data_IF_216181808109
#
_entry.id   IF_216181808109
#
_cell.length_a   1.000
_cell.length_b   1.000
_cell.length_c   1.000
_cell.angle_alpha   90.00
_cell.angle_beta   90.00
_cell.angle_gamma   90.00
#
_symmetry.space_group_name_H-M   'P 1'
#
loop_
_entity.id
_entity.type
_entity.pdbx_description
1 polymer ?
#
# COMPACT_ATOMS: atom_id res chain seq x y z
N UNK A 1 -4.70 -0.61 -3.34
CA UNK A 1 -4.25 -0.85 -4.10
C UNK A 1 -3.26 -2.13 -4.06
N UNK A 2 -3.00 -2.67 -5.32
CA UNK A 2 -2.89 -4.14 -5.48
C UNK A 2 -1.31 -3.99 -5.27
N UNK A 3 -0.90 -5.17 -4.63
CA UNK A 3 0.39 -5.58 -4.80
C UNK A 3 0.89 -6.91 -4.92
N UNK A 4 1.88 -7.47 -5.84
CA UNK A 4 1.93 -8.27 -6.18
C UNK A 4 3.73 -8.11 -6.34
N UNK A 5 3.70 -9.56 -5.30
CA UNK A 5 5.20 -10.18 -5.34
C UNK A 5 5.83 -11.47 -5.30
N UNK A 6 7.05 -12.36 -5.47
CA UNK A 6 7.33 -13.30 -5.11
C UNK A 6 8.30 -13.07 -3.88
N UNK A 7 8.39 -13.93 -2.80
CA UNK A 7 8.79 -13.95 -1.31
C UNK A 7 9.31 -15.24 -1.67
N UNK A 8 10.59 -15.51 -1.02
CA UNK A 8 11.15 -16.47 -0.31
C UNK A 8 10.69 -16.98 0.99
N UNK A 9 10.35 -18.54 1.00
CA UNK A 9 9.44 -18.43 2.27
C UNK A 9 10.45 -20.12 2.46
N UNK A 10 10.39 -20.20 3.78
CA UNK A 10 11.51 -21.67 3.91
C UNK A 10 11.81 -21.96 2.68
N UNK A 11 12.54 -21.51 1.69
CA UNK A 11 13.74 -21.44 0.94
C UNK A 11 12.80 -21.88 -0.40
N UNK A 12 11.41 -21.61 -0.25
CA UNK A 12 10.80 -21.73 -1.32
C UNK A 12 9.67 -20.89 -1.83
N UNK A 13 9.70 -20.55 -3.55
CA UNK A 13 9.25 -19.36 -3.91
C UNK A 13 7.46 -19.27 -3.50
N UNK A 14 7.15 -18.18 -3.13
CA UNK A 14 5.70 -17.74 -2.73
C UNK A 14 5.19 -16.22 -3.51
N UNK A 15 3.86 -16.55 -3.78
CA UNK A 15 3.55 -15.29 -4.31
C UNK A 15 2.65 -14.51 -3.35
N UNK A 16 3.64 -13.69 -2.95
CA UNK A 16 2.03 -12.64 -2.17
C UNK A 16 1.32 -11.93 -2.99
N UNK A 17 0.36 -12.05 -2.81
CA UNK A 17 -0.81 -10.95 -3.81
C UNK A 17 -1.89 -10.12 -2.52
N UNK A 18 -1.96 -9.38 -3.03
CA UNK A 18 -2.86 -8.81 -1.61
C UNK A 18 -3.60 -7.22 -2.57
N UNK A 19 -4.79 -6.85 -2.07
CA UNK A 19 -5.45 -5.86 -2.30
C UNK A 19 -5.21 -5.08 -0.64
N UNK A 20 -4.94 -3.70 -0.45
CA UNK A 20 -4.28 -3.09 0.48
C UNK A 20 -4.74 -1.75 0.05
N UNK A 21 -5.40 -0.84 1.25
CA UNK A 21 -6.21 0.01 1.37
C UNK A 21 -4.59 1.18 1.51
N UNK A 22 -4.36 2.25 1.15
CA UNK A 22 -3.45 3.37 1.64
C UNK A 22 -3.93 4.68 1.49
N UNK A 23 -3.16 4.86 3.09
CA UNK A 23 -3.80 6.38 3.40
C UNK A 23 -2.77 6.82 3.35
N UNK A 24 -3.00 8.28 3.09
CA UNK A 24 -2.18 9.45 2.94
C UNK A 24 -2.59 10.32 3.86
N UNK A 25 -1.79 11.44 4.45
CA UNK A 25 -2.01 12.26 5.30
C UNK A 25 -1.30 13.44 5.51
N UNK A 26 -1.64 14.70 5.38
CA UNK A 26 -0.77 15.69 5.95
C UNK A 26 -0.13 16.30 4.66
N UNK A 27 -0.21 17.55 4.43
CA UNK A 27 -0.08 18.68 3.14
C UNK A 27 1.04 18.26 2.28
N UNK A 28 1.96 17.59 2.98
CA UNK A 28 3.24 17.60 2.21
C UNK A 28 3.24 16.55 1.14
N UNK A 29 2.42 15.68 1.29
CA UNK A 29 2.61 14.53 -0.33
C UNK A 29 1.18 14.54 -1.54
N UNK A 30 0.27 15.80 -0.83
CA UNK A 30 -0.70 15.98 -1.62
C UNK A 30 -0.10 15.94 -3.00
N UNK A 31 0.77 16.71 -3.39
CA UNK A 31 1.51 17.42 -4.41
C UNK A 31 1.60 15.88 -5.25
N UNK A 32 2.52 14.85 -4.75
CA UNK A 32 2.71 13.66 -5.47
C UNK A 32 1.69 13.08 -5.88
N UNK A 33 0.42 13.26 -5.14
CA UNK A 33 -0.92 12.06 -5.00
C UNK A 33 -1.45 12.39 -6.60
N UNK A 34 -1.67 13.76 -7.20
CA UNK A 34 -2.20 14.07 -8.04
C UNK A 34 -2.07 13.76 -9.16
N UNK A 35 -0.89 13.66 -9.76
CA UNK A 35 -0.80 12.44 -10.88
C UNK A 35 -0.95 11.09 -10.68
N UNK A 36 -1.02 10.72 -9.75
CA UNK A 36 -1.67 8.91 -9.02
C UNK A 36 -2.63 9.12 -9.91
N UNK A 37 -2.54 7.81 -11.16
CA UNK A 37 -4.04 7.34 -11.74
C UNK A 37 -3.79 5.81 -11.80
N UNK A 38 -5.03 5.06 -12.20
CA UNK A 38 -5.07 3.34 -12.17
C UNK A 38 -3.70 3.12 -13.35
N UNK A 39 -3.38 2.29 -12.85
CA UNK A 39 -2.12 1.62 -13.64
C UNK A 39 -0.74 2.09 -13.49
N UNK A 40 -0.56 3.03 -12.55
CA UNK A 40 0.73 3.72 -11.79
C UNK A 40 0.91 2.59 -11.00
N UNK A 41 2.36 2.24 -11.41
CA UNK A 41 3.43 1.56 -10.44
C UNK A 41 3.83 2.34 -9.27
N UNK A 42 4.03 1.70 -8.12
CA UNK A 42 4.51 3.10 -7.19
C UNK A 42 4.99 1.74 -6.21
N UNK A 43 6.20 2.46 -5.21
CA UNK A 43 6.58 2.09 -4.70
C UNK A 43 6.17 2.96 -3.15
N UNK A 44 4.99 2.22 -2.34
CA UNK A 44 4.63 3.04 -1.24
C UNK A 44 5.41 2.66 0.14
N UNK A 45 6.22 3.45 1.01
CA UNK A 45 6.42 2.89 2.20
C UNK A 45 5.72 3.93 3.64
N UNK A 46 6.01 2.90 4.53
CA UNK A 46 5.40 3.83 5.61
C UNK A 46 5.20 2.53 6.74
N UNK A 47 3.94 2.91 7.51
CA UNK A 47 3.78 2.11 9.03
C UNK A 47 1.51 0.80 8.48
N UNK A 48 1.69 0.09 9.13
CA UNK A 48 0.75 -0.57 9.26
C UNK A 48 -0.17 -0.37 10.50
N UNK A 49 -1.53 -0.13 10.31
CA UNK A 49 -2.40 -0.10 11.46
C UNK A 49 -3.50 -0.83 11.00
N UNK A 50 -3.81 -1.29 11.72
CA UNK A 50 -5.77 -1.85 12.10
C UNK A 50 -6.50 -1.11 12.42
N UNK A 51 -7.59 -0.94 11.77
CA UNK A 51 -8.94 0.17 11.64
C UNK A 51 -10.32 -0.68 11.57
N UNK A 52 -11.09 -0.78 12.76
CA UNK A 52 -12.38 -1.34 12.83
C UNK A 52 -13.16 -0.96 11.49
N UNK A 53 -13.96 -1.45 10.77
CA UNK A 53 -14.79 -1.09 9.73
C UNK A 53 -16.28 -0.78 10.26
N UNK A 54 -17.06 -0.03 9.34
CA UNK A 54 -18.51 -0.31 10.01
C UNK A 54 -19.04 -1.24 10.60
N UNK A 55 -18.46 -2.39 9.82
CA UNK A 55 -19.20 -3.81 9.60
C UNK A 55 -18.06 -4.64 10.82
N UNK A 56 -17.54 -4.12 11.72
CA UNK A 56 -17.12 -4.51 13.01
C UNK A 56 -16.20 -5.32 12.06
N UNK A 57 -15.59 -5.43 11.20
CA UNK A 57 -14.09 -6.32 11.09
C UNK A 57 -12.70 -5.75 10.64
N UNK A 58 -12.02 -6.08 11.32
CA UNK A 58 -10.32 -5.26 11.23
C UNK A 58 -9.48 -5.15 9.65
N UNK A 59 -9.66 -4.16 9.87
CA UNK A 59 -9.02 -4.07 7.93
C UNK A 59 -7.78 -3.84 8.26
N UNK A 60 -6.39 -3.81 7.70
CA UNK A 60 -5.21 -3.58 7.44
C UNK A 60 -5.31 -2.46 6.70
N UNK A 61 -4.75 -0.97 6.76
CA UNK A 61 -4.19 -0.15 6.19
C UNK A 61 -3.01 0.36 6.30
N UNK A 62 -2.13 0.92 5.21
CA UNK A 62 -0.99 1.17 5.17
C UNK A 62 -1.22 2.42 5.19
N UNK A 63 -0.48 3.29 6.10
CA UNK A 63 -0.47 4.73 6.09
C UNK A 63 1.36 5.14 5.54
N UNK A 64 1.28 5.73 4.60
CA UNK A 64 2.21 6.14 3.65
C UNK A 64 3.17 7.36 3.92
N UNK A 65 4.31 7.23 4.40
CA UNK A 65 5.21 8.54 4.68
C UNK A 65 5.66 8.79 3.43
N UNK A 66 6.02 7.47 2.44
CA UNK A 66 6.54 8.05 0.90
C UNK A 66 5.77 7.94 0.21
N UNK A 67 5.98 8.23 -1.18
CA UNK A 67 5.10 7.67 -2.36
C UNK A 67 6.21 7.93 -3.67
N UNK A 68 6.60 7.03 -4.29
CA UNK A 68 7.12 7.03 -5.39
C UNK A 68 7.05 6.50 -6.83
N UNK A 69 6.68 7.31 -7.58
CA UNK A 69 6.23 6.49 -8.89
C UNK A 69 7.87 5.34 -9.38
N UNK A 70 7.82 4.16 -9.44
CA UNK A 70 8.34 3.36 -9.87
C UNK A 70 7.84 2.52 -11.24
N UNK A 71 9.12 3.05 -12.71
CA UNK A 71 8.92 2.79 -13.70
C UNK A 71 9.44 1.06 -13.98
#
# INVERSE_FOLDING_TARGET
MEHRSQQIESGLPRQAWLNIPVQISGNQLIEKTQSITVGCELLVVGFITSHKTASGLNQLVLHAEQIEFID
#
